data_IF_997696109919
#
_entry.id   IF_997696109919
#
_cell.length_a   1.000
_cell.length_b   1.000
_cell.length_c   1.000
_cell.angle_alpha   90.00
_cell.angle_beta   90.00
_cell.angle_gamma   90.00
#
_symmetry.space_group_name_H-M   'P 1'
#
loop_
_entity.id
_entity.type
_entity.pdbx_description
1 polymer ?
#
# COMPACT_ATOMS: atom_id res chain seq x y z
N UNK A 1 25.96 20.94 3.19
CA UNK A 1 25.28 19.68 2.64
C UNK A 1 24.19 19.91 2.41
N UNK A 2 23.77 19.98 1.22
CA UNK A 2 22.09 20.31 0.79
C UNK A 2 21.48 18.70 0.94
N UNK A 3 20.84 18.69 1.27
CA UNK A 3 19.98 17.52 1.40
C UNK A 3 19.51 17.72 0.12
N UNK A 4 19.71 16.69 -0.70
CA UNK A 4 19.01 16.52 -1.78
C UNK A 4 17.82 16.19 -1.81
N UNK A 5 16.40 16.28 -1.49
CA UNK A 5 15.89 16.90 -1.94
C UNK A 5 14.63 16.21 -2.47
N UNK A 6 14.09 14.77 -2.63
CA UNK A 6 13.77 13.86 -3.27
C UNK A 6 12.68 14.43 -3.99
N UNK A 7 12.56 14.56 -5.22
CA UNK A 7 11.33 14.93 -5.64
C UNK A 7 10.52 13.75 -5.49
N UNK A 8 8.94 15.57 -4.75
CA UNK A 8 7.77 15.45 -4.05
C UNK A 8 7.23 14.64 -5.40
N UNK A 9 6.79 13.26 -5.01
CA UNK A 9 5.49 12.42 -5.97
C UNK A 9 4.72 12.30 -4.98
N UNK A 10 2.97 12.88 -5.47
CA UNK A 10 2.21 12.53 -5.32
C UNK A 10 1.69 11.31 -4.54
N UNK A 11 0.90 10.73 -3.60
CA UNK A 11 0.82 9.31 -2.77
C UNK A 11 0.02 8.87 -4.51
N UNK A 12 -0.65 9.01 -5.31
CA UNK A 12 -1.59 8.81 -6.06
C UNK A 12 -0.80 8.19 -7.31
N UNK A 13 0.66 9.05 -7.90
CA UNK A 13 1.40 8.44 -8.77
C UNK A 13 2.64 7.94 -8.19
N UNK A 14 2.67 7.36 -7.00
CA UNK A 14 4.13 6.17 -6.66
C UNK A 14 3.03 4.97 -7.24
N UNK A 15 4.13 4.41 -7.75
CA UNK A 15 4.03 2.53 -8.28
C UNK A 15 4.25 2.15 -7.06
N UNK A 16 4.71 1.84 -5.98
CA UNK A 16 5.27 1.52 -4.78
C UNK A 16 4.68 2.28 -3.68
N UNK A 17 4.12 1.85 -2.41
CA UNK A 17 3.32 2.24 -1.13
C UNK A 17 3.85 1.57 -0.37
N UNK A 18 4.21 2.27 0.93
CA UNK A 18 4.57 1.76 1.88
C UNK A 18 3.09 1.48 2.50
N UNK A 19 2.91 0.69 3.46
CA UNK A 19 1.76 0.51 4.32
C UNK A 19 0.90 1.51 5.10
N UNK A 20 1.93 2.66 5.52
CA UNK A 20 0.89 3.89 5.67
C UNK A 20 0.29 4.75 4.81
N UNK A 21 1.19 4.55 3.24
CA UNK A 21 0.64 5.24 2.13
C UNK A 21 -0.67 4.17 1.90
N UNK A 22 -0.94 2.86 1.57
CA UNK A 22 -1.51 2.46 1.25
C UNK A 22 -2.66 2.53 1.77
N UNK A 23 -2.68 2.48 3.46
CA UNK A 23 -3.93 2.93 3.97
C UNK A 23 -4.29 4.13 4.06
N UNK A 24 -3.74 5.42 3.58
CA UNK A 24 -4.19 6.58 3.70
C UNK A 24 -4.89 6.68 2.32
N UNK A 25 -4.28 6.01 1.02
CA UNK A 25 -4.55 5.88 -0.24
C UNK A 25 -6.09 5.47 -0.34
N UNK A 26 -6.51 4.96 0.29
CA UNK A 26 -8.04 3.34 0.29
C UNK A 26 -8.73 4.10 1.28
N UNK A 27 -8.53 5.16 2.77
CA UNK A 27 -9.69 5.63 3.18
C UNK A 27 -9.38 4.18 4.40
N UNK A 28 -8.65 3.52 4.66
CA UNK A 28 -8.50 2.83 5.91
C UNK A 28 -7.77 2.45 7.09
N UNK A 29 -7.78 1.96 7.87
CA UNK A 29 -7.00 1.87 8.48
C UNK A 29 -5.38 1.30 8.45
N UNK A 30 -4.12 1.37 9.13
CA UNK A 30 -3.19 0.24 8.75
C UNK A 30 -2.90 -0.95 9.38
N UNK A 31 -3.85 -0.90 10.41
CA UNK A 31 -4.22 -2.61 10.99
C UNK A 31 -4.90 -3.35 10.16
N UNK A 32 -6.11 -2.57 9.42
CA UNK A 32 -6.56 -3.69 7.98
C UNK A 32 -5.89 -4.26 6.69
N UNK A 33 -5.03 -2.92 6.27
CA UNK A 33 -3.57 -3.65 5.36
C UNK A 33 -2.95 -4.54 5.92
N UNK A 34 -2.45 -4.28 7.46
CA UNK A 34 -1.45 -5.36 8.25
C UNK A 34 -2.05 -6.22 7.98
N UNK A 35 -3.39 -6.74 8.54
CA UNK A 35 -4.21 -7.71 8.21
C UNK A 35 -4.06 -8.24 6.73
N UNK A 36 -4.20 -7.37 6.31
CA UNK A 36 -4.77 -8.05 4.69
C UNK A 36 -3.80 -9.34 4.27
N UNK A 37 -2.37 -8.29 4.35
CA UNK A 37 -0.85 -8.92 3.99
C UNK A 37 -0.58 -10.23 5.34
N UNK A 38 -1.10 -10.00 6.45
CA UNK A 38 -1.02 -11.43 6.78
C UNK A 38 -1.64 -12.84 6.44
N UNK A 39 -2.54 -12.25 6.06
CA UNK A 39 -3.81 -13.12 5.59
C UNK A 39 -3.67 -13.39 4.09
N UNK A 40 -2.76 -13.24 3.87
CA UNK A 40 -2.11 -13.78 2.12
C UNK A 40 -2.92 -12.90 0.97
N UNK A 41 -3.69 -11.92 1.73
CA UNK A 41 -4.88 -11.21 1.12
C UNK A 41 -4.34 -10.08 0.00
N UNK A 42 -3.66 -9.94 0.08
CA UNK A 42 -3.03 -8.52 -0.25
C UNK A 42 -1.00 -8.79 -0.76
N UNK A 43 -0.94 -8.61 -2.03
CA UNK A 43 0.68 -8.78 -2.18
C UNK A 43 1.66 -8.04 -1.71
N UNK A 44 2.73 -8.10 -1.58
CA UNK A 44 3.80 -7.28 -1.11
C UNK A 44 5.05 -7.61 -1.41
N UNK A 45 6.07 -6.60 -1.72
CA UNK A 45 7.22 -7.04 -2.57
C UNK A 45 8.56 -6.17 -1.50
N UNK A 46 9.55 -6.76 -1.14
CA UNK A 46 10.45 -6.63 -0.92
C UNK A 46 11.38 -6.66 -1.44
N UNK A 47 12.50 -4.94 -1.27
CA UNK A 47 13.38 -3.89 -1.91
C UNK A 47 14.49 -3.84 -1.04
N UNK A 48 15.19 -4.66 -1.16
CA UNK A 48 16.62 -4.94 -0.63
C UNK A 48 16.79 -4.74 0.65
N UNK A 49 15.09 -5.03 1.97
CA UNK A 49 14.94 -4.69 3.19
C UNK A 49 14.22 -5.65 3.53
N UNK A 50 13.63 -5.71 4.59
CA UNK A 50 12.82 -6.61 4.99
C UNK A 50 11.23 -5.76 5.42
N UNK A 51 11.37 -4.48 4.89
CA UNK A 51 10.13 -3.23 4.78
C UNK A 51 9.70 -3.52 3.56
N UNK A 52 8.29 -4.15 3.63
CA UNK A 52 6.70 -4.77 2.92
C UNK A 52 6.78 -3.33 1.86
N UNK A 53 7.07 -3.67 0.50
CA UNK A 53 5.99 -2.18 -0.32
C UNK A 53 4.72 -3.25 -0.53
N UNK A 54 4.09 -2.32 -1.06
CA UNK A 54 2.73 -2.52 -2.05
C UNK A 54 2.90 -1.94 -3.57
N UNK A 55 2.08 -2.58 -4.50
CA UNK A 55 2.67 -2.29 -5.47
C UNK A 55 1.14 -1.67 -5.83
N UNK A 56 0.73 -0.16 -6.50
CA UNK A 56 -0.35 0.44 -6.71
C UNK A 56 -1.68 -0.41 -6.86
N UNK A 57 -1.15 -1.22 -8.36
CA UNK A 57 -1.68 -2.50 -9.13
C UNK A 57 -2.53 -3.78 -8.47
N UNK A 58 -1.61 -4.13 -7.24
CA UNK A 58 -2.29 -5.26 -6.02
C UNK A 58 -2.94 -4.85 -5.34
N UNK A 59 -2.80 -3.10 -4.86
CA UNK A 59 -3.64 -2.61 -3.88
C UNK A 59 -4.99 -2.55 -4.18
N UNK A 60 -5.12 -1.91 -5.68
CA UNK A 60 -6.26 -1.89 -6.42
C UNK A 60 -7.17 -2.96 -7.17
N UNK A 61 -6.66 -4.04 -7.32
CA UNK A 61 -6.82 -5.31 -7.58
C UNK A 61 -7.69 -6.21 -5.96
N UNK A 62 -7.07 -5.83 -5.04
CA UNK A 62 -7.20 -6.26 -3.86
C UNK A 62 -8.80 -5.40 -3.41
N UNK A 63 -8.54 -4.25 -3.82
CA UNK A 63 -10.15 -3.44 -3.73
C UNK A 63 -11.00 -3.97 -4.49
N UNK A 64 -10.74 -4.17 -5.71
CA UNK A 64 -11.51 -4.43 -6.52
C UNK A 64 -12.28 -5.62 -6.36
N UNK A 65 -11.79 -6.65 -5.32
CA UNK A 65 -11.79 -7.95 -4.66
C UNK A 65 -12.80 -8.27 -3.73
N UNK A 66 -12.99 -7.01 -3.21
CA UNK A 66 -13.41 -7.00 -1.38
C UNK A 66 -15.00 -7.29 -1.49
N UNK A 67 -15.42 -8.03 -0.89
CA UNK A 67 -17.09 -8.18 -0.93
C UNK A 67 -17.76 -7.14 -0.52
N UNK A 68 -18.78 -6.59 -1.26
CA UNK A 68 -20.01 -5.75 -1.22
C UNK A 68 -20.76 -6.06 0.62
N UNK A 69 -20.76 -5.13 1.20
CA UNK A 69 -21.01 -5.54 2.86
C UNK A 69 -22.56 -6.43 2.68
N UNK A 70 -22.98 -7.48 2.77
CA UNK A 70 -24.90 -7.37 2.41
C UNK A 70 -25.25 -6.29 3.39
N UNK A 71 -26.46 -5.78 3.11
CA UNK A 71 -26.79 -4.71 3.65
C UNK A 71 -27.95 -5.27 4.72
#
# INVERSE_FOLDING_TARGET
MTASEKPYVPIADRPLLGVPEAAALCGLSEKAVYTAIKRGELLVCYVHSSTAHIRRRDLDDWISCLPERPQ
#
